data_IF_432135214579
#
_entry.id   IF_432135214579
#
_cell.length_a   1.000
_cell.length_b   1.000
_cell.length_c   1.000
_cell.angle_alpha   90.00
_cell.angle_beta   90.00
_cell.angle_gamma   90.00
#
_symmetry.space_group_name_H-M   'P 1'
#
loop_
_entity.id
_entity.type
_entity.pdbx_description
1 polymer ?
#
# COMPACT_ATOMS: atom_id res chain seq x y z
N UNK A 1 -0.79 15.59 3.64
CA UNK A 1 -2.11 16.21 3.19
C UNK A 1 -3.36 15.54 3.17
N UNK A 2 -4.58 15.88 3.43
CA UNK A 2 -5.79 15.08 3.27
C UNK A 2 -6.56 15.96 2.19
N UNK A 3 -6.79 15.40 0.76
CA UNK A 3 -7.47 15.81 -0.31
C UNK A 3 -8.76 16.16 -0.23
N UNK A 4 -9.48 16.86 -0.33
CA UNK A 4 -10.98 17.24 0.19
C UNK A 4 -11.47 16.01 -1.20
N UNK A 5 -12.42 15.16 -0.76
CA UNK A 5 -13.25 13.78 -1.99
C UNK A 5 -13.38 14.34 -2.90
N UNK A 6 -14.24 15.63 -3.04
CA UNK A 6 -14.66 15.83 -4.91
C UNK A 6 -13.47 16.38 -5.62
N UNK A 7 -12.70 17.11 -4.82
CA UNK A 7 -10.92 16.87 -5.56
C UNK A 7 -10.43 15.37 -5.74
N UNK A 8 -10.59 14.67 -4.84
CA UNK A 8 -9.75 13.06 -4.82
C UNK A 8 -10.54 12.59 -5.85
N UNK A 9 -11.81 12.80 -6.37
CA UNK A 9 -12.72 11.91 -7.10
C UNK A 9 -12.15 12.52 -8.51
N UNK A 10 -11.84 14.02 -8.45
CA UNK A 10 -11.34 13.60 -10.12
C UNK A 10 -9.94 13.81 -10.35
N UNK A 11 -9.38 13.55 -9.23
CA UNK A 11 -7.75 12.78 -9.04
C UNK A 11 -7.85 11.42 -9.33
N UNK A 12 -8.65 10.58 -9.39
CA UNK A 12 -8.59 9.60 -9.77
C UNK A 12 -8.78 8.69 -11.06
N UNK A 13 -9.83 10.14 -11.42
CA UNK A 13 -10.61 9.88 -12.46
C UNK A 13 -9.79 9.96 -13.85
N UNK A 14 -8.34 10.46 -13.54
CA UNK A 14 -7.73 11.02 -14.24
C UNK A 14 -5.95 11.03 -14.28
N UNK A 15 -5.93 10.25 -13.15
CA UNK A 15 -4.16 9.98 -12.41
C UNK A 15 -4.10 8.74 -12.18
N UNK A 16 -3.37 7.82 -12.40
CA UNK A 16 -2.84 6.95 -11.51
C UNK A 16 -2.65 6.98 -10.10
N UNK A 17 -2.75 6.87 -9.12
CA UNK A 17 -2.50 7.20 -7.52
C UNK A 17 -1.43 6.21 -6.88
N UNK A 18 -0.20 6.83 -6.84
CA UNK A 18 0.64 6.65 -6.04
C UNK A 18 0.70 6.08 -4.32
N UNK A 19 0.82 4.73 -4.58
CA UNK A 19 0.10 4.09 -2.94
C UNK A 19 2.06 3.23 -2.60
N UNK A 20 1.43 2.93 -1.34
CA UNK A 20 2.52 1.85 -0.27
C UNK A 20 1.51 0.56 -0.29
N UNK A 21 2.46 -0.41 -0.64
CA UNK A 21 1.61 -1.72 0.08
C UNK A 21 2.83 -2.38 0.55
N UNK A 22 2.48 -2.98 2.13
CA UNK A 22 3.34 -3.44 3.02
C UNK A 22 3.06 -5.07 3.40
N UNK A 23 4.15 -5.86 3.24
CA UNK A 23 4.23 -7.00 3.33
C UNK A 23 5.11 -7.37 4.73
N UNK A 24 4.26 -7.45 5.58
CA UNK A 24 4.57 -7.76 7.00
C UNK A 24 4.59 -9.51 6.99
N UNK A 25 6.00 -9.92 7.40
CA UNK A 25 6.32 -11.58 7.36
C UNK A 25 6.22 -11.48 8.65
N UNK A 26 5.71 -13.00 9.55
CA UNK A 26 5.41 -13.47 10.23
C UNK A 26 5.86 -14.57 10.66
N UNK A 27 6.87 -15.42 10.87
CA UNK A 27 7.08 -16.42 10.83
C UNK A 27 6.43 -17.33 9.62
N UNK A 28 7.24 -16.46 8.24
CA UNK A 28 6.81 -17.53 7.36
C UNK A 28 5.97 -16.81 6.73
N UNK A 29 4.78 -16.25 6.97
CA UNK A 29 3.37 -16.35 6.91
C UNK A 29 3.46 -14.39 6.71
N UNK A 30 2.48 -13.91 5.96
CA UNK A 30 2.18 -12.50 5.59
C UNK A 30 0.60 -11.98 6.31
N UNK A 31 0.75 -10.95 6.47
CA UNK A 31 -0.43 -10.21 7.63
C UNK A 31 -1.21 -10.00 6.21
N UNK A 32 -2.07 -10.54 6.55
CA UNK A 32 -3.91 -9.87 5.62
C UNK A 32 -4.47 -9.18 6.33
N UNK A 33 -4.96 -8.06 5.63
CA UNK A 33 -6.66 -7.43 6.08
C UNK A 33 -7.61 -7.53 5.28
N UNK A 34 -8.90 -7.69 5.59
CA UNK A 34 -10.14 -8.50 4.78
C UNK A 34 -10.63 -6.54 4.59
N UNK A 35 -10.47 -6.19 3.48
CA UNK A 35 -10.75 -5.35 2.77
C UNK A 35 -12.08 -4.70 2.71
N UNK A 36 -12.79 -3.72 3.40
CA UNK A 36 -14.15 -3.39 3.42
C UNK A 36 -14.52 -2.16 2.46
N UNK A 37 -13.45 -1.53 1.50
CA UNK A 37 -13.63 -0.67 0.65
C UNK A 37 -13.29 -1.23 -1.18
N UNK A 38 -13.88 -0.92 -2.21
CA UNK A 38 -13.51 -1.08 -3.81
C UNK A 38 -12.33 -0.31 -3.45
N UNK A 39 -11.31 -0.27 -4.26
CA UNK A 39 -10.98 -2.08 -5.09
C UNK A 39 -10.94 -3.48 -4.11
N UNK A 40 -11.25 -4.39 -4.34
CA UNK A 40 -11.04 -5.39 -3.82
C UNK A 40 -11.74 -5.77 -2.50
N UNK A 41 -12.85 -5.10 -2.37
CA UNK A 41 -13.91 -5.14 -1.19
C UNK A 41 -14.25 -6.61 -1.14
N UNK A 42 -13.85 -6.98 0.30
CA UNK A 42 -14.41 -8.52 0.50
C UNK A 42 -13.06 -9.48 0.51
N UNK A 43 -12.28 -9.08 0.06
CA UNK A 43 -11.12 -9.71 -0.58
C UNK A 43 -9.76 -9.59 0.59
N UNK A 44 -8.59 -10.52 1.27
CA UNK A 44 -7.95 -10.61 1.83
C UNK A 44 -6.75 -10.15 0.80
N UNK A 45 -5.97 -8.88 1.82
CA UNK A 45 -5.11 -8.18 0.79
C UNK A 45 -3.95 -7.69 1.88
N UNK A 46 -2.62 -7.41 1.24
CA UNK A 46 -1.67 -6.69 2.34
C UNK A 46 -2.40 -5.11 2.98
N UNK A 47 -1.66 -4.80 3.93
CA UNK A 47 -2.37 -3.69 4.59
C UNK A 47 -1.59 -2.52 3.26
N UNK A 48 -2.18 -0.95 3.37
CA UNK A 48 -1.12 -0.26 2.53
C UNK A 48 -2.14 0.64 1.83
N UNK A 49 -1.83 1.87 1.01
CA UNK A 49 -2.38 3.04 1.02
C UNK A 49 -1.74 4.38 0.26
N UNK A 50 -2.58 5.11 -0.28
CA UNK A 50 -1.47 6.23 -0.81
C UNK A 50 -0.79 6.73 -0.20
N UNK A 51 0.58 7.40 -0.80
CA UNK A 51 1.64 8.42 -0.47
C UNK A 51 1.12 9.50 0.10
N UNK A 52 1.11 10.38 1.35
CA UNK A 52 0.77 11.98 1.24
C UNK A 52 1.97 12.84 0.36
N UNK A 53 1.29 13.78 -0.34
CA UNK A 53 2.32 15.15 -0.77
C UNK A 53 3.09 15.55 0.02
N UNK A 54 4.37 15.78 -0.09
CA UNK A 54 5.60 16.07 0.68
C UNK A 54 5.54 14.95 2.11
N UNK A 55 5.42 13.17 1.81
CA UNK A 55 5.90 12.36 2.34
C UNK A 55 6.26 11.79 1.88
N UNK A 56 7.81 10.87 2.17
CA UNK A 56 8.62 9.47 1.82
C UNK A 56 7.35 8.42 1.75
N UNK A 57 8.01 7.56 0.61
CA UNK A 57 7.18 6.55 0.81
C UNK A 57 7.74 5.87 2.18
N UNK A 58 8.74 5.81 2.74
CA UNK A 58 9.13 4.32 3.81
C UNK A 58 8.40 5.23 5.67
N UNK A 59 7.97 6.55 5.16
CA UNK A 59 7.10 6.94 6.05
C UNK A 59 5.57 6.70 5.87
N UNK A 60 5.23 6.60 4.87
CA UNK A 60 4.36 6.23 4.28
C UNK A 60 3.54 4.83 4.67
N UNK A 61 4.54 4.06 4.13
CA UNK A 61 4.48 2.65 4.95
C UNK A 61 4.24 2.71 6.12
N UNK A 62 5.21 3.36 7.77
CA UNK A 62 4.83 2.82 8.81
C UNK A 62 3.91 3.59 9.30
N UNK A 63 3.34 4.51 8.77
CA UNK A 63 2.26 5.30 9.44
C UNK A 63 0.57 4.77 8.39
N UNK A 64 0.39 3.36 7.62
CA UNK A 64 0.05 3.00 7.47
C UNK A 64 -0.13 1.45 8.05
N UNK A 65 1.21 1.53 8.18
CA UNK A 65 1.28 0.31 9.16
C UNK A 65 0.04 0.13 10.36
N UNK A 66 0.62 1.57 10.80
CA UNK A 66 0.08 2.00 12.18
C UNK A 66 -1.14 2.14 12.28
N UNK A 67 -1.95 2.90 10.87
CA UNK A 67 -3.41 2.84 10.99
C UNK A 67 -3.84 2.21 10.83
N UNK A 68 -3.81 0.72 9.92
CA UNK A 68 -4.18 0.22 9.31
C UNK A 68 -4.60 -1.65 10.20
N UNK A 69 -3.53 -1.63 11.35
CA UNK A 69 -3.23 -2.63 11.67
C UNK A 69 -2.36 -2.09 13.46
N UNK A 70 -2.61 -1.14 13.63
CA UNK A 70 -1.51 -1.18 14.99
C UNK A 70 -0.22 -1.02 15.10
N UNK A 71 0.12 -1.55 14.43
CA UNK A 71 1.65 -2.46 14.61
C UNK A 71 2.37 -0.98 13.99
N UNK A 72 3.65 -1.38 15.40
CA UNK A 72 4.86 -0.42 14.69
C UNK A 72 6.08 -1.68 14.30
N UNK A 73 6.56 -1.43 12.58
CA UNK A 73 7.48 -1.73 11.97
C UNK A 73 8.25 -1.70 11.73
N UNK A 74 9.19 -2.93 11.52
CA UNK A 74 10.74 -2.54 11.41
C UNK A 74 11.65 -3.54 9.78
N UNK A 75 13.09 -2.84 10.00
CA UNK A 75 12.96 -3.85 8.69
C UNK A 75 13.20 -3.46 7.10
N UNK A 76 12.39 -2.40 7.13
CA UNK A 76 11.30 -1.73 6.26
C UNK A 76 12.32 -1.87 5.01
N UNK A 77 12.25 -2.27 3.61
CA UNK A 77 12.81 -2.46 2.50
C UNK A 77 12.06 -2.60 1.74
N UNK A 78 12.54 -1.83 0.52
CA UNK A 78 11.69 -2.20 -1.02
C UNK A 78 11.72 -3.20 -1.85
N UNK A 79 10.79 -3.76 -2.39
CA UNK A 79 10.82 -5.03 -2.55
C UNK A 79 10.87 -5.01 -3.81
N UNK A 80 10.05 -3.93 -4.58
CA UNK A 80 9.63 -3.79 -5.85
C UNK A 80 7.94 -2.89 -5.77
N UNK A 81 7.49 -2.90 -7.20
CA UNK A 81 6.23 -2.31 -7.40
C UNK A 81 4.61 -3.21 -7.37
N UNK A 82 3.82 -2.95 -7.37
CA UNK A 82 2.38 -3.67 -7.86
C UNK A 82 1.58 -2.70 -8.71
N UNK A 83 1.26 -3.32 -9.70
CA UNK A 83 0.49 -2.50 -10.04
C UNK A 83 -1.11 -3.18 -10.68
N UNK A 84 -2.16 -1.89 -10.45
CA UNK A 84 -3.32 -2.38 -10.58
C UNK A 84 -4.10 -1.77 -11.20
N UNK A 85 -5.09 -2.36 -12.33
CA UNK A 85 -6.05 -1.86 -13.02
C UNK A 85 -7.49 -1.92 -12.82
N UNK A 86 -8.11 -1.51 -11.80
CA UNK A 86 -9.79 -2.07 -11.60
C UNK A 86 -10.87 -0.85 -12.43
N UNK A 87 -12.00 -2.04 -12.76
CA UNK A 87 -13.35 -1.03 -13.32
C UNK A 87 -13.90 -0.47 -11.94
N UNK A 88 -13.52 -0.61 -11.01
CA UNK A 88 -14.64 -0.19 -9.57
C UNK A 88 -13.17 1.02 -8.85
N UNK A 89 -13.75 1.42 -8.02
CA UNK A 89 -13.13 2.45 -6.84
C UNK A 89 -13.69 2.30 -5.86
N UNK A 90 -13.20 3.49 -4.78
CA UNK A 90 -14.09 3.21 -3.34
C UNK A 90 -15.11 4.35 -3.67
N UNK A 91 -14.87 5.18 -4.46
CA UNK A 91 -16.20 5.88 -5.14
C UNK A 91 -17.15 5.14 -6.64
N UNK A 92 -18.08 5.61 -6.38
CA UNK A 92 -19.18 5.03 -6.77
C UNK A 92 -18.58 4.49 -8.45
N UNK A 93 -19.39 2.97 -9.55
CA UNK A 93 -18.84 2.80 -10.39
C UNK A 93 -18.96 3.74 -11.48
N UNK A 94 -19.30 5.13 -11.23
CA UNK A 94 -19.35 5.78 -12.67
C UNK A 94 -17.99 6.47 -12.78
N UNK A 95 -16.98 6.66 -12.29
CA UNK A 95 -16.02 7.20 -12.56
C UNK A 95 -14.92 6.78 -13.14
N UNK A 96 -14.87 5.75 -14.08
CA UNK A 96 -13.82 5.46 -14.98
C UNK A 96 -12.77 4.17 -14.03
N UNK A 97 -12.89 4.01 -12.90
CA UNK A 97 -12.36 2.96 -12.07
C UNK A 97 -11.20 3.85 -11.30
N UNK A 98 -10.05 2.17 -10.89
CA UNK A 98 -9.00 2.82 -10.35
C UNK A 98 -7.78 2.51 -10.80
N UNK A 99 -6.69 3.55 -10.84
CA UNK A 99 -5.56 2.61 -11.37
C UNK A 99 -4.42 3.05 -10.19
N UNK A 100 -3.69 2.44 -9.87
CA UNK A 100 -3.13 2.54 -8.53
C UNK A 100 -1.49 1.68 -9.09
N UNK A 101 -0.32 2.25 -8.52
CA UNK A 101 0.82 1.50 -8.32
C UNK A 101 1.52 1.66 -7.24
N UNK A 102 2.08 1.01 -6.78
CA UNK A 102 2.14 0.52 -5.22
C UNK A 102 3.83 -0.09 -5.33
N UNK A 103 4.60 0.95 -4.62
CA UNK A 103 5.67 0.53 -4.02
C UNK A 103 5.78 -0.42 -2.98
N UNK A 104 6.06 -1.60 -3.03
CA UNK A 104 5.77 -2.53 -2.20
C UNK A 104 7.01 -2.47 -1.16
N UNK A 105 6.86 -2.91 0.64
CA UNK A 105 7.71 -3.05 1.43
C UNK A 105 8.07 -4.31 1.66
N UNK A 106 9.06 -4.90 2.44
CA UNK A 106 9.17 -5.66 3.15
C UNK A 106 9.33 -5.50 4.64
N UNK A 107 8.50 -5.66 5.18
CA UNK A 107 8.64 -5.42 6.78
C UNK A 107 8.33 -6.53 7.85
N UNK A 108 8.87 -6.40 9.36
CA UNK A 108 8.75 -7.04 10.28
C UNK A 108 8.25 -6.24 11.18
N UNK A 109 6.95 -7.38 12.56
CA UNK A 109 6.75 -6.77 12.84
C UNK A 109 6.13 -7.75 14.36
N UNK A 110 5.75 -7.48 15.15
CA UNK A 110 5.26 -8.05 16.45
C UNK A 110 3.66 -8.13 16.39
N UNK A 111 3.14 -9.35 16.02
CA UNK A 111 1.56 -9.26 15.94
C UNK A 111 1.04 -9.52 17.51
N UNK A 112 1.22 -8.11 18.63
CA UNK A 112 0.98 -7.97 19.98
C UNK A 112 0.40 -6.62 19.50
N UNK A 113 -1.08 -6.64 19.85
CA UNK A 113 -2.05 -5.49 19.62
C UNK A 113 -2.66 -5.20 18.92
N UNK A 114 -3.04 -5.57 17.69
CA UNK A 114 -3.48 -5.50 16.38
C UNK A 114 -4.63 -4.81 16.20
N UNK A 115 -4.68 -3.88 16.14
CA UNK A 115 -6.12 -2.76 16.19
C UNK A 115 -6.16 -2.43 14.66
N UNK A 116 -7.71 -2.53 14.09
CA UNK A 116 -7.75 -2.71 12.80
C UNK A 116 -8.79 -1.27 12.22
N UNK A 117 -8.25 -0.17 11.48
CA UNK A 117 -8.90 0.87 11.12
C UNK A 117 -10.77 0.48 10.32
N UNK A 118 -11.26 1.47 10.09
CA UNK A 118 -12.68 0.79 9.51
C UNK A 118 -12.66 0.76 8.45
N UNK A 119 -11.43 0.70 7.53
CA UNK A 119 -11.24 0.31 5.68
C UNK A 119 -10.74 -1.02 6.07
N UNK A 120 -11.09 -2.11 7.30
CA UNK A 120 -11.30 -3.57 7.47
C UNK A 120 -12.17 -4.49 8.36
N UNK A 121 -12.66 -5.36 7.54
CA UNK A 121 -13.13 -5.74 9.12
C UNK A 121 -12.67 -7.18 9.63
N UNK A 122 -11.35 -7.54 9.64
CA UNK A 122 -10.30 -8.82 9.97
C UNK A 122 -9.27 -8.63 9.25
N UNK A 123 -8.16 -9.20 9.80
CA UNK A 123 -7.03 -9.93 9.88
C UNK A 123 -7.03 -11.51 9.99
N UNK A 124 -5.39 -11.94 9.20
CA UNK A 124 -5.06 -13.14 9.09
C UNK A 124 -3.69 -13.01 8.99
N UNK A 125 -3.17 -14.52 9.49
CA UNK A 125 -1.55 -14.81 8.63
C UNK A 125 -2.01 -15.89 7.90
N UNK A 126 -1.41 -15.61 6.10
CA UNK A 126 -1.69 -16.48 5.44
C UNK A 126 -0.71 -16.19 4.22
N UNK A 127 -0.50 -16.96 2.75
CA UNK A 127 0.17 -16.82 1.78
C UNK A 127 0.20 -15.68 1.12
N UNK A 128 0.46 -14.63 0.62
CA UNK A 128 0.01 -13.20 -0.41
C UNK A 128 -0.94 -14.12 -1.44
N UNK A 129 -1.43 -13.31 -1.90
CA UNK A 129 -2.63 -13.56 -2.86
C UNK A 129 -1.80 -13.81 -3.75
N UNK A 130 -3.00 -14.93 -4.52
CA UNK A 130 -2.00 -15.29 -5.99
C UNK A 130 -2.20 -14.42 -7.24
N UNK A 131 -2.73 -12.75 -7.12
CA UNK A 131 -2.95 -11.76 -8.04
C UNK A 131 -2.12 -10.72 -7.28
N UNK A 132 -1.68 -10.88 -6.09
CA UNK A 132 -0.42 -9.90 -5.98
C UNK A 132 1.11 -10.10 -6.34
N UNK A 133 0.93 -9.47 -7.88
CA UNK A 133 1.92 -10.18 -8.50
C UNK A 133 3.02 -8.69 -8.55
N UNK A 134 4.39 -8.93 -7.45
CA UNK A 134 5.20 -8.33 -6.73
C UNK A 134 6.18 -7.81 -8.70
N UNK A 135 6.31 -6.80 -9.02
CA UNK A 135 7.65 -6.50 -9.71
C UNK A 135 8.78 -6.03 -9.28
N UNK A 136 9.66 -7.28 -9.01
CA UNK A 136 10.63 -6.45 -8.01
C UNK A 136 11.51 -5.70 -8.38
N UNK A 137 12.06 -4.94 -7.93
CA UNK A 137 13.31 -3.87 -7.98
C UNK A 137 14.33 -5.19 -8.31
N UNK A 138 15.51 -4.97 -9.15
CA UNK A 138 16.45 -5.07 -9.33
C UNK A 138 17.78 -4.85 -8.01
N UNK A 139 18.53 -5.61 -7.93
CA UNK A 139 19.18 -5.03 -6.51
C UNK A 139 20.45 -4.43 -7.54
N UNK A 140 20.75 -3.36 -7.74
CA UNK A 140 21.85 -2.46 -8.49
C UNK A 140 22.19 -1.28 -7.51
N UNK A 141 23.30 -1.27 -7.53
CA UNK A 141 24.07 -0.16 -7.29
C UNK A 141 23.17 1.30 -6.90
N UNK A 142 22.96 2.01 -5.86
CA UNK A 142 22.93 3.24 -6.10
C UNK A 142 23.56 4.10 -6.92
N UNK A 143 22.86 4.20 -8.52
CA UNK A 143 23.25 5.08 -9.21
C UNK A 143 23.31 6.87 -9.19
N UNK A 144 24.21 6.94 -8.07
CA UNK A 144 24.10 8.09 -7.64
C UNK A 144 25.27 8.98 -8.20
N UNK A 145 24.61 9.82 -9.40
CA UNK A 145 25.01 10.54 -10.31
C UNK A 145 25.27 12.18 -9.25
N UNK A 146 26.60 12.17 -8.59
CA UNK A 146 26.96 13.38 -7.93
C UNK A 146 26.84 14.95 -9.22
N UNK A 147 25.38 15.22 -8.69
CA UNK A 147 25.42 16.36 -9.50
C UNK A 147 26.68 17.72 -9.23
N UNK A 148 27.19 17.86 -10.59
CA UNK A 148 28.21 18.86 -10.71
C UNK A 148 27.28 19.97 -10.72
N UNK A 149 27.21 20.60 -9.23
CA UNK A 149 26.69 21.84 -9.16
C UNK A 149 27.34 22.78 -10.16
N UNK A 150 26.52 23.57 -10.74
CA UNK A 150 27.27 24.51 -11.17
C UNK A 150 26.45 26.17 -10.51
#
# INVERSE_FOLDING_TARGET
MIIPESKYRQIIACLPILCVDIVIEVNGLYLLVKRNNAPKKGRWWVPGGRIHKGESAVSAVKRKAMEETGLSIHHVKPLGYYEGVFRNSSFDKTHGGYHAISIVFACKASLKGISLDDQSSGWKLDSLPGDFKIRYFIEGKQICQRSKKR
#
